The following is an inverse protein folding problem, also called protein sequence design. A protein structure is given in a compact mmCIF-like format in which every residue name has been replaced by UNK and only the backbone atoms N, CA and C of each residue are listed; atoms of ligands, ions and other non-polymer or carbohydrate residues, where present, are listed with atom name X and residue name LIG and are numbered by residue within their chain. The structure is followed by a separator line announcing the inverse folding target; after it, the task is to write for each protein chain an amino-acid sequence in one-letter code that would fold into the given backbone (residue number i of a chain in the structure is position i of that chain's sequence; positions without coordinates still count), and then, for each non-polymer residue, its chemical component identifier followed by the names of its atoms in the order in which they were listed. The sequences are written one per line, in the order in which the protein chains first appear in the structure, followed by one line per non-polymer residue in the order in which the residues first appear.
data_IF_098427027493
#
_entry.id   IF_098427027493
#
_cell.length_a   1.000
_cell.length_b   1.000
_cell.length_c   1.000
_cell.angle_alpha   90.00
_cell.angle_beta   90.00
_cell.angle_gamma   90.00
#
_symmetry.space_group_name_H-M   'P 1'
#
loop_
_entity.id
_entity.type
_entity.pdbx_description
1 polymer ?
#
# COMPACT_ATOMS: atom_id res chain seq x y z
N UNK A 1 15.41 7.87 9.59
CA UNK A 1 14.43 7.80 8.90
C UNK A 1 14.59 7.22 7.77
N UNK A 2 13.82 5.89 7.92
CA UNK A 2 13.80 5.10 6.51
C UNK A 2 13.32 5.68 5.32
N UNK A 3 13.26 6.12 4.18
CA UNK A 3 12.27 6.54 3.05
C UNK A 3 11.73 5.30 3.10
N UNK A 4 9.91 6.20 2.36
CA UNK A 4 8.49 4.83 1.91
C UNK A 4 9.31 5.34 0.89
N UNK A 5 9.15 3.90 -0.08
CA UNK A 5 9.03 3.86 -1.32
C UNK A 5 7.22 3.56 -1.70
N UNK A 6 7.25 4.30 -3.04
CA UNK A 6 5.69 3.81 -3.92
C UNK A 6 6.80 3.40 -5.30
N UNK A 7 6.30 2.18 -5.17
CA UNK A 7 6.77 1.74 -6.83
C UNK A 7 5.58 2.36 -8.20
N UNK A 8 6.08 1.84 -9.43
CA UNK A 8 5.28 1.98 -10.17
C UNK A 8 3.86 1.83 -10.26
N UNK A 9 2.88 2.62 -10.93
CA UNK A 9 1.27 1.97 -10.80
C UNK A 9 0.73 1.52 -9.25
N UNK A 10 1.58 2.00 -8.46
CA UNK A 10 0.94 1.91 -6.72
C UNK A 10 -0.07 3.29 -6.66
N UNK A 11 -0.49 2.84 -6.21
CA UNK A 11 -1.66 3.70 -5.86
C UNK A 11 -1.99 4.06 -4.17
N UNK A 12 -2.06 5.06 -3.45
CA UNK A 12 -2.25 5.27 -2.02
C UNK A 12 -3.18 6.04 -2.01
N UNK A 13 -4.26 5.87 -1.16
CA UNK A 13 -5.49 6.82 -1.57
C UNK A 13 -5.46 8.02 -0.60
N UNK A 14 -5.87 8.72 -0.54
CA UNK A 14 -6.51 9.93 0.40
C UNK A 14 -6.20 9.64 1.68
N UNK A 15 -5.37 10.19 2.73
CA UNK A 15 -5.37 10.13 4.37
C UNK A 15 -5.01 8.60 4.76
N UNK A 16 -3.92 8.01 3.44
CA UNK A 16 -3.56 6.95 4.13
C UNK A 16 -2.38 7.04 4.85
N UNK A 17 -1.87 5.92 5.92
CA UNK A 17 -0.61 6.31 6.38
C UNK A 17 0.13 5.37 6.28
N UNK A 18 1.80 5.58 5.98
CA UNK A 18 2.60 4.42 5.27
C UNK A 18 3.75 4.94 6.16
N UNK A 19 4.37 3.97 7.09
CA UNK A 19 5.18 3.82 8.32
C UNK A 19 6.41 3.72 7.14
N UNK A 20 7.41 4.49 7.86
CA UNK A 20 9.13 4.45 7.85
C UNK A 20 9.34 2.93 7.06
N UNK A 21 9.91 3.80 6.13
CA UNK A 21 10.81 2.00 5.74
C UNK A 21 9.77 1.03 4.91
N UNK A 22 8.44 1.51 4.57
CA UNK A 22 7.40 0.61 4.04
C UNK A 22 7.91 0.45 2.31
N UNK A 23 7.75 -0.37 2.29
CA UNK A 23 7.63 -0.43 0.24
C UNK A 23 6.46 -0.80 0.07
N UNK A 24 5.91 0.17 -0.86
CA UNK A 24 4.40 0.08 -1.58
C UNK A 24 4.56 -0.77 -3.39
N UNK A 25 4.53 -2.08 -3.27
CA UNK A 25 5.09 -2.74 -4.58
C UNK A 25 4.08 -2.33 -5.55
N UNK A 26 4.78 -2.78 -6.76
CA UNK A 26 4.26 -2.27 -8.28
C UNK A 26 2.58 -2.37 -8.22
N UNK A 27 2.07 -1.57 -8.75
CA UNK A 27 0.72 -1.89 -8.63
C UNK A 27 -0.41 -2.02 -7.71
N UNK A 28 0.52 -1.88 -6.55
CA UNK A 28 -0.58 -2.07 -5.28
C UNK A 28 -1.25 -0.80 -4.90
N UNK A 29 -2.63 -0.97 -4.34
CA UNK A 29 -3.27 -0.11 -4.13
C UNK A 29 -3.61 -0.17 -2.57
N UNK A 30 -3.24 1.20 -1.79
CA UNK A 30 -3.48 1.39 -0.35
C UNK A 30 -4.93 2.19 -0.35
N UNK A 31 -6.09 1.14 0.17
CA UNK A 31 -7.60 2.25 0.52
C UNK A 31 -6.72 3.04 1.61
N UNK A 32 -8.41 4.08 1.30
CA UNK A 32 -8.08 5.73 2.24
C UNK A 32 -8.38 4.94 3.99
N UNK A 33 -7.66 6.19 4.26
CA UNK A 33 -7.49 5.60 6.15
C UNK A 33 -6.59 4.37 6.09
N UNK A 34 -6.31 4.15 5.19
CA UNK A 34 -5.74 2.62 6.18
C UNK A 34 -4.13 3.04 6.82
N UNK A 35 -3.71 2.18 7.60
CA UNK A 35 -2.59 2.52 7.67
C UNK A 35 -1.44 1.58 7.64
N UNK A 36 -0.85 1.55 6.97
CA UNK A 36 0.80 0.22 6.58
C UNK A 36 1.75 0.44 6.97
N UNK A 37 1.70 -0.54 7.93
CA UNK A 37 3.19 -0.86 8.52
C UNK A 37 4.22 -1.79 8.33
N UNK A 38 3.95 -2.53 7.10
CA UNK A 38 4.53 -3.92 6.04
C UNK A 38 4.50 -3.28 4.88
N UNK A 39 5.15 -3.50 4.18
CA UNK A 39 5.44 -3.68 2.41
C UNK A 39 4.54 -4.26 2.65
N UNK A 40 3.89 -3.82 1.09
CA UNK A 40 2.89 -4.26 0.30
C UNK A 40 3.32 -5.00 -0.84
N UNK A 41 2.85 -6.24 -0.83
CA UNK A 41 3.42 -6.66 -2.13
C UNK A 41 3.00 -6.18 -3.47
N UNK A 42 3.21 -6.44 -4.78
CA UNK A 42 2.70 -6.47 -5.83
C UNK A 42 1.24 -6.44 -6.00
N UNK A 43 0.35 -5.85 -6.76
CA UNK A 43 -0.64 -6.19 -6.97
C UNK A 43 -1.36 -6.52 -5.93
N UNK A 44 -1.58 -6.13 -4.80
CA UNK A 44 -2.22 -6.16 -3.99
C UNK A 44 -3.04 -4.94 -3.12
N UNK A 45 -4.13 -5.32 -2.92
CA UNK A 45 -5.16 -4.22 -2.48
C UNK A 45 -5.38 -4.52 -0.86
N UNK A 46 -4.45 -3.71 -0.34
CA UNK A 46 -4.56 -3.66 1.54
C UNK A 46 -5.51 -2.46 2.12
N UNK A 47 -6.04 -2.72 2.92
CA UNK A 47 -6.26 -1.59 3.45
C UNK A 47 -7.30 -1.91 4.97
N UNK A 48 -7.99 -0.80 5.84
CA UNK A 48 -7.80 -0.60 7.07
C UNK A 48 -6.95 -0.26 7.88
N UNK A 49 -6.85 -0.24 9.37
CA UNK A 49 -6.13 0.07 10.08
C UNK A 49 -6.10 -1.08 11.41
N UNK A 50 -4.62 -1.95 11.32
CA UNK A 50 -3.66 -1.76 10.48
C UNK A 50 -4.58 -2.22 8.92
N UNK A 51 -3.70 -2.33 8.33
CA UNK A 51 -3.59 -2.45 7.02
C UNK A 51 -3.97 -4.00 7.36
N UNK A 52 -5.06 -4.46 6.07
CA UNK A 52 -4.74 -5.54 5.77
C UNK A 52 -4.70 -6.27 4.32
N UNK A 53 -4.53 -7.78 3.91
CA UNK A 53 -5.17 -8.05 2.57
C UNK A 53 -6.54 -8.05 2.54
N UNK A 54 -7.20 -7.47 1.36
CA UNK A 54 -7.93 -7.16 1.06
C UNK A 54 -8.39 -8.57 -0.35
N UNK A 55 -7.71 -7.79 -1.83
CA UNK A 55 -7.29 -9.00 -2.82
C UNK A 55 -6.56 -8.39 -3.44
N UNK A 56 -6.28 -9.44 -4.88
CA UNK A 56 -5.37 -9.03 -5.40
C UNK A 56 -5.88 -8.14 -6.74
N UNK A 57 -4.70 -7.52 -7.12
CA UNK A 57 -5.27 -6.27 -7.84
C UNK A 57 -5.43 -7.03 -9.41
N UNK A 58 -6.39 -6.66 -10.34
CA UNK A 58 -6.30 -7.57 -11.48
C UNK A 58 -6.00 -6.64 -12.51
N UNK A 59 -4.93 -6.83 -12.95
CA UNK A 59 -5.05 -5.47 -14.54
C UNK A 59 -6.06 -6.42 -15.73
N UNK A 60 -6.69 -5.46 -16.49
CA UNK A 60 -7.41 -5.61 -17.73
C UNK A 60 -7.19 -4.22 -18.44
#
# INVERSE_FOLDING_TARGET
TAPITVEDRAWVAAQAFVGMGVTIGTGAVVGARSAVFRDVAPWTVVGGNPAKFIKQRTLR
#
